data_IF_078893335686
#
_entry.id   IF_078893335686
#
_cell.length_a   1.000
_cell.length_b   1.000
_cell.length_c   1.000
_cell.angle_alpha   90.00
_cell.angle_beta   90.00
_cell.angle_gamma   90.00
#
_symmetry.space_group_name_H-M   'P 1'
#
loop_
_entity.id
_entity.type
_entity.pdbx_description
1 polymer ?
#
# COMPACT_ATOMS: atom_id res chain seq x y z
N UNK A 1 9.29 17.67 20.03
CA UNK A 1 9.07 16.81 19.16
C UNK A 1 9.82 14.63 19.20
N UNK A 2 10.39 14.14 18.83
CA UNK A 2 11.19 13.38 19.69
C UNK A 2 12.76 13.12 18.96
N UNK A 3 12.21 13.74 17.67
CA UNK A 3 13.53 13.92 16.49
C UNK A 3 14.44 14.55 16.61
N UNK A 4 13.93 15.94 17.03
CA UNK A 4 14.64 17.19 17.04
C UNK A 4 15.91 16.50 18.75
N UNK A 5 15.15 16.08 19.26
CA UNK A 5 15.60 15.67 20.75
C UNK A 5 17.01 14.65 20.65
N UNK A 6 16.60 13.64 19.69
CA UNK A 6 17.28 12.77 19.15
C UNK A 6 18.62 13.18 18.27
N UNK A 7 18.76 14.19 17.98
CA UNK A 7 20.00 14.44 17.30
C UNK A 7 19.75 14.88 15.68
N UNK A 8 18.07 15.02 15.47
CA UNK A 8 17.59 14.91 13.68
C UNK A 8 17.63 16.85 14.06
N UNK A 9 17.83 17.42 12.80
CA UNK A 9 18.27 18.78 12.68
C UNK A 9 17.48 18.87 11.74
N UNK A 10 16.66 20.29 11.13
CA UNK A 10 16.37 20.80 9.56
C UNK A 10 17.23 20.23 8.78
N UNK A 11 16.54 19.86 7.71
CA UNK A 11 17.84 19.88 6.65
C UNK A 11 18.46 18.53 6.33
N UNK A 12 18.40 17.59 7.30
CA UNK A 12 18.82 16.15 7.28
C UNK A 12 17.96 15.56 5.76
N UNK A 13 18.65 14.66 5.56
CA UNK A 13 18.11 14.03 4.28
C UNK A 13 18.04 12.30 4.98
N UNK A 14 16.56 11.76 5.09
CA UNK A 14 16.36 10.95 6.09
C UNK A 14 17.08 9.32 4.30
N UNK A 15 17.62 8.80 4.72
CA UNK A 15 18.20 7.37 3.72
C UNK A 15 17.56 6.39 3.67
N UNK A 16 17.47 5.89 5.29
CA UNK A 16 16.72 4.52 5.67
C UNK A 16 16.37 4.85 6.71
N UNK A 17 14.85 3.72 7.43
CA UNK A 17 14.31 4.20 8.24
C UNK A 17 13.94 2.56 8.85
N UNK A 18 14.19 1.73 10.09
CA UNK A 18 14.14 0.65 10.07
C UNK A 18 14.99 -0.13 8.93
N UNK A 19 16.38 -0.02 8.75
CA UNK A 19 16.92 -0.62 7.56
C UNK A 19 16.35 -0.54 6.45
N UNK A 20 15.33 -0.20 6.26
CA UNK A 20 14.29 -0.03 4.71
C UNK A 20 14.64 1.44 4.39
N UNK A 21 14.98 1.47 3.08
CA UNK A 21 15.30 2.76 1.77
C UNK A 21 14.40 3.42 1.84
N UNK A 22 14.44 5.12 1.99
CA UNK A 22 13.81 5.65 1.85
C UNK A 22 13.81 6.62 0.69
N UNK A 23 12.78 6.63 -0.42
CA UNK A 23 13.67 7.71 -1.63
C UNK A 23 12.42 8.72 -1.61
N UNK A 24 11.10 8.37 -0.91
CA UNK A 24 9.83 9.69 -0.93
C UNK A 24 9.51 9.81 0.32
N UNK A 25 8.48 10.70 0.71
CA UNK A 25 8.27 10.82 2.06
C UNK A 25 7.13 10.17 2.17
N UNK A 26 6.51 9.21 1.45
CA UNK A 26 5.37 8.39 1.76
C UNK A 26 6.23 6.85 2.33
N UNK A 27 7.23 6.88 2.13
CA UNK A 27 8.12 5.41 2.09
C UNK A 27 7.97 5.85 4.00
N UNK A 28 8.08 6.24 4.82
CA UNK A 28 8.03 6.96 5.86
C UNK A 28 6.99 7.31 6.79
N UNK A 29 5.76 7.36 5.89
CA UNK A 29 4.53 7.08 6.44
C UNK A 29 4.06 5.62 6.21
N UNK A 30 4.46 4.75 5.36
CA UNK A 30 4.11 3.46 5.20
C UNK A 30 5.00 2.58 6.47
N UNK A 31 6.24 3.25 7.10
CA UNK A 31 7.13 2.86 7.71
C UNK A 31 6.17 2.74 9.13
N UNK A 32 5.37 3.73 9.22
CA UNK A 32 4.91 4.06 10.75
C UNK A 32 3.78 3.46 10.72
N UNK A 33 3.13 3.54 9.62
CA UNK A 33 1.97 2.64 9.54
C UNK A 33 2.10 1.38 9.97
N UNK A 34 2.98 0.73 9.31
CA UNK A 34 3.27 -0.81 9.39
C UNK A 34 4.02 -1.73 10.75
N UNK A 35 5.07 -0.25 11.41
CA UNK A 35 6.07 -0.67 12.59
C UNK A 35 5.29 0.14 13.65
N UNK A 36 4.14 0.65 14.02
CA UNK A 36 3.54 1.22 15.28
C UNK A 36 3.93 0.56 15.93
N UNK A 37 4.08 -0.46 16.69
CA UNK A 37 4.26 -1.28 17.35
C UNK A 37 5.98 -1.13 17.92
N UNK A 38 6.64 -0.20 17.15
CA UNK A 38 8.16 -0.27 17.41
C UNK A 38 8.39 0.73 18.48
N UNK A 39 9.27 0.39 19.62
CA UNK A 39 9.90 1.26 20.54
C UNK A 39 10.96 2.18 20.38
N UNK A 40 11.57 1.94 19.16
CA UNK A 40 12.66 2.19 19.10
C UNK A 40 13.18 1.90 17.07
N UNK A 41 13.17 2.93 16.87
CA UNK A 41 13.61 3.00 15.35
C UNK A 41 14.89 3.45 14.81
N UNK A 42 15.56 2.77 14.32
CA UNK A 42 16.79 3.25 14.07
C UNK A 42 16.10 3.88 12.66
N UNK A 43 17.17 5.53 12.18
CA UNK A 43 17.01 6.05 11.14
C UNK A 43 18.50 6.56 10.60
N UNK A 44 18.47 6.44 9.70
CA UNK A 44 19.84 6.93 8.75
C UNK A 44 19.64 7.80 7.73
N UNK A 45 20.59 9.04 8.33
CA UNK A 45 20.50 10.23 7.17
C UNK A 45 21.66 11.24 6.93
N UNK A 46 21.52 12.01 5.84
CA UNK A 46 23.13 12.49 5.24
C UNK A 46 22.48 13.89 6.07
N UNK A 47 23.74 13.84 6.48
CA UNK A 47 23.92 15.51 7.00
C UNK A 47 24.98 16.41 6.31
N UNK A 48 25.48 17.59 5.68
CA UNK A 48 26.84 17.93 5.24
C UNK A 48 27.88 16.75 4.49
N UNK A 49 27.03 15.90 3.66
CA UNK A 49 27.41 15.05 2.42
C UNK A 49 28.47 13.49 3.32
N UNK A 50 27.75 13.76 4.63
CA UNK A 50 28.34 12.22 5.75
C UNK A 50 27.14 11.64 6.04
N UNK A 51 26.64 10.25 6.22
CA UNK A 51 25.62 9.49 6.93
C UNK A 51 25.98 9.27 7.95
N UNK A 52 24.96 9.81 8.72
CA UNK A 52 24.56 9.75 10.35
C UNK A 52 23.47 8.44 10.77
N UNK A 53 23.44 7.89 11.86
CA UNK A 53 22.34 7.42 12.28
C UNK A 53 22.20 7.81 13.60
N UNK A 54 20.60 7.98 14.12
CA UNK A 54 19.99 7.66 15.14
C UNK A 54 19.14 7.01 15.07
N UNK A 55 18.57 6.87 16.44
CA UNK A 55 17.59 6.01 16.82
C UNK A 55 16.50 6.95 17.75
N UNK A 56 15.18 6.46 17.27
CA UNK A 56 14.38 7.41 17.10
C UNK A 56 13.43 6.43 18.17
N UNK A 57 12.75 7.41 18.99
CA UNK A 57 11.23 6.82 19.89
C UNK A 57 10.07 7.22 19.35
N UNK A 58 9.04 6.67 18.94
CA UNK A 58 8.16 6.81 18.30
C UNK A 58 7.20 7.38 19.73
N UNK A 59 6.35 8.62 19.51
CA UNK A 59 5.69 9.37 20.89
C UNK A 59 4.23 9.39 20.29
N UNK A 60 3.18 8.95 20.77
CA UNK A 60 1.93 9.08 20.81
C UNK A 60 1.41 10.51 21.48
N UNK A 61 0.96 11.46 20.60
CA UNK A 61 0.21 12.66 21.23
C UNK A 61 -0.90 12.16 21.13
N UNK A 62 -1.82 13.11 22.48
CA UNK A 62 -3.29 13.45 22.50
C UNK A 62 -4.05 13.99 21.50
N UNK A 63 -4.83 13.01 20.88
CA UNK A 63 -5.29 13.05 19.40
C UNK A 63 -4.89 11.82 18.22
N UNK A 64 -3.98 11.57 18.70
CA UNK A 64 -2.95 11.12 17.68
C UNK A 64 -3.71 9.07 17.15
N UNK A 65 -4.11 8.74 16.33
CA UNK A 65 -4.03 7.70 15.95
C UNK A 65 -2.71 6.63 16.03
N UNK A 66 -1.93 6.85 16.07
CA UNK A 66 -0.67 5.88 16.34
C UNK A 66 0.46 6.33 16.87
N UNK A 67 1.54 5.87 17.32
CA UNK A 67 2.70 6.69 17.46
C UNK A 67 3.10 7.50 16.65
N UNK A 68 3.68 8.56 16.26
CA UNK A 68 4.54 9.03 15.04
C UNK A 68 6.26 9.64 15.56
N UNK A 69 6.82 9.03 14.29
CA UNK A 69 8.53 9.21 14.45
C UNK A 69 8.77 11.34 15.01
N UNK A 70 7.56 11.69 14.98
CA UNK A 70 8.01 13.29 15.09
C UNK A 70 8.80 14.15 13.99
N UNK A 71 8.80 13.42 12.86
CA UNK A 71 9.55 13.94 11.86
C UNK A 71 8.66 14.65 10.66
N UNK A 72 8.60 15.79 10.36
CA UNK A 72 7.67 16.41 9.66
C UNK A 72 8.01 17.59 8.31
N UNK A 73 7.50 17.18 7.41
CA UNK A 73 8.12 17.97 6.24
C UNK A 73 8.55 16.83 5.16
N UNK A 74 9.34 17.74 4.23
CA UNK A 74 9.89 16.70 2.93
C UNK A 74 9.88 18.09 1.93
N UNK A 75 10.97 18.23 1.30
CA UNK A 75 11.58 19.38 0.37
C UNK A 75 10.53 19.45 -0.78
N UNK A 76 9.69 19.38 -1.18
CA UNK A 76 9.30 19.48 -2.76
C UNK A 76 10.00 19.94 -3.65
N UNK A 77 11.12 19.16 -4.08
CA UNK A 77 11.41 19.62 -5.42
C UNK A 77 10.97 19.09 -6.85
N UNK A 78 11.47 20.35 -7.66
CA UNK A 78 10.75 20.31 -9.11
C UNK A 78 11.79 19.66 -9.74
N UNK A 79 11.92 18.17 -9.91
CA UNK A 79 13.11 17.59 -10.70
C UNK A 79 12.85 17.99 -12.43
N UNK A 80 13.67 17.89 -13.00
CA UNK A 80 13.86 17.80 -14.41
C UNK A 80 13.29 16.68 -14.72
N UNK A 81 13.04 16.39 -16.22
CA UNK A 81 12.51 15.42 -16.79
C UNK A 81 13.05 13.78 -16.33
N UNK A 82 14.28 13.34 -16.04
CA UNK A 82 14.79 12.05 -15.70
C UNK A 82 14.83 12.11 -14.13
N UNK A 83 14.58 13.19 -13.34
CA UNK A 83 14.30 13.34 -12.21
C UNK A 83 12.81 12.97 -11.75
N UNK A 84 12.08 13.31 -12.79
CA UNK A 84 10.69 13.17 -12.75
C UNK A 84 9.76 11.56 -13.03
N UNK A 85 11.05 10.94 -13.94
CA UNK A 85 10.52 9.68 -13.91
C UNK A 85 11.39 8.49 -13.26
N UNK A 86 12.41 9.12 -12.99
CA UNK A 86 12.85 8.61 -11.40
C UNK A 86 11.90 8.29 -10.04
N UNK A 87 11.41 9.64 -9.79
CA UNK A 87 10.29 9.82 -8.95
C UNK A 87 9.18 8.93 -9.20
N UNK A 88 8.33 8.92 -10.48
CA UNK A 88 7.50 8.23 -10.67
C UNK A 88 7.79 6.51 -10.40
N UNK A 89 9.19 6.27 -10.86
CA UNK A 89 9.52 4.44 -10.42
C UNK A 89 9.33 4.49 -8.92
N UNK A 90 9.80 5.30 -7.82
CA UNK A 90 9.77 5.39 -6.29
C UNK A 90 8.04 5.33 -6.32
N UNK A 91 6.99 5.99 -6.68
CA UNK A 91 6.15 5.77 -6.04
C UNK A 91 5.40 4.79 -7.02
N UNK A 92 5.74 4.00 -7.61
CA UNK A 92 5.08 2.83 -8.22
C UNK A 92 5.82 1.86 -7.09
N UNK A 93 6.97 1.80 -7.10
CA UNK A 93 8.03 0.87 -5.83
C UNK A 93 6.77 1.06 -4.60
N UNK A 94 6.68 2.40 -4.13
CA UNK A 94 6.03 2.91 -2.80
C UNK A 94 4.66 1.86 -2.99
N UNK A 95 3.65 1.78 -3.89
CA UNK A 95 2.48 1.06 -3.84
C UNK A 95 2.66 -0.40 -3.90
N UNK A 96 3.43 -1.12 -4.37
CA UNK A 96 3.92 -2.19 -4.59
C UNK A 96 4.50 -2.37 -3.10
N UNK A 97 5.13 -2.00 -2.32
CA UNK A 97 5.54 -2.09 -0.55
C UNK A 97 4.22 -2.03 0.29
N UNK A 98 3.81 -0.98 -0.26
CA UNK A 98 1.97 -1.21 0.18
C UNK A 98 1.66 -1.87 0.60
N UNK A 99 1.30 -2.76 -0.69
CA UNK A 99 0.33 -3.66 -1.18
C UNK A 99 0.57 -4.82 -0.36
N UNK A 100 2.22 -5.11 -0.06
CA UNK A 100 2.51 -6.30 0.21
C UNK A 100 2.95 -6.32 1.72
N UNK A 101 3.02 -5.25 2.02
CA UNK A 101 3.40 -4.79 3.75
C UNK A 101 1.51 -5.20 4.12
N UNK A 102 0.48 -4.44 3.33
CA UNK A 102 -0.68 -4.85 3.57
C UNK A 102 -1.49 -6.47 4.18
N UNK A 103 -0.74 -7.43 2.83
CA UNK A 103 -1.37 -8.58 2.38
C UNK A 103 -0.08 -9.10 4.07
N UNK A 104 1.07 -8.85 4.40
CA UNK A 104 1.59 -9.25 5.38
C UNK A 104 0.73 -9.16 7.09
N UNK A 105 0.20 -7.72 6.75
CA UNK A 105 -0.73 -7.31 8.22
C UNK A 105 -1.82 -8.17 8.11
N UNK A 106 -2.45 -8.58 6.79
CA UNK A 106 -3.55 -9.67 7.09
C UNK A 106 -3.30 -10.76 7.33
N UNK A 107 -2.17 -10.94 6.64
CA UNK A 107 -1.70 -12.32 7.05
C UNK A 107 -1.33 -12.97 8.57
N UNK A 108 -0.40 -11.64 9.12
CA UNK A 108 -0.10 -11.97 10.26
C UNK A 108 -1.53 -11.37 11.63
N UNK A 109 -2.23 -11.11 11.27
CA UNK A 109 -3.90 -11.01 11.82
C UNK A 109 -3.53 -9.39 12.28
N UNK A 110 -2.87 -8.56 11.88
CA UNK A 110 -2.95 -7.28 12.58
C UNK A 110 -3.92 -6.44 11.98
N UNK A 111 -4.25 -6.89 10.21
CA UNK A 111 -5.56 -5.83 9.77
C UNK A 111 -6.92 -7.04 9.92
N UNK A 112 -7.84 -6.95 10.30
CA UNK A 112 -9.27 -7.90 10.31
C UNK A 112 -9.97 -7.96 9.32
N UNK A 113 -10.88 -8.92 9.29
CA UNK A 113 -11.72 -8.94 8.04
C UNK A 113 -12.43 -7.29 7.83
N UNK A 114 -12.77 -7.24 8.98
CA UNK A 114 -13.39 -5.66 8.60
C UNK A 114 -13.00 -4.05 7.97
N UNK A 115 -11.29 -4.30 8.02
CA UNK A 115 -10.36 -3.65 7.32
C UNK A 115 -10.57 -3.77 5.86
N UNK A 116 -10.53 -4.51 5.28
CA UNK A 116 -10.93 -5.27 4.02
C UNK A 116 -12.00 -4.34 3.14
N UNK A 117 -11.63 -3.49 2.09
CA UNK A 117 -12.61 -2.71 1.37
C UNK A 117 -12.93 -3.73 0.11
N UNK A 118 -13.95 -3.69 -0.34
CA UNK A 118 -14.43 -4.95 -1.51
C UNK A 118 -15.04 -3.57 -2.67
N UNK A 119 -15.79 -3.90 -3.55
CA UNK A 119 -16.17 -3.01 -4.70
C UNK A 119 -16.70 -1.82 -4.06
N UNK A 120 -17.58 -1.74 -3.13
CA UNK A 120 -18.36 -0.60 -3.02
C UNK A 120 -17.53 0.20 -1.60
N UNK A 121 -16.27 -0.09 -1.33
CA UNK A 121 -15.46 0.53 -0.68
C UNK A 121 -14.15 1.23 -1.11
N UNK A 122 -14.11 0.32 -2.66
CA UNK A 122 -13.12 1.02 -3.53
C UNK A 122 -14.07 2.44 -4.07
N UNK A 123 -15.41 2.68 -4.68
CA UNK A 123 -16.22 3.37 -5.05
C UNK A 123 -16.34 4.44 -4.35
N UNK A 124 -16.51 4.23 -2.75
CA UNK A 124 -16.38 5.35 -1.76
C UNK A 124 -15.07 6.09 -1.73
N UNK A 125 -14.35 5.58 -2.05
CA UNK A 125 -12.69 5.74 -1.58
C UNK A 125 -12.46 6.57 -3.11
N UNK A 126 -12.96 6.37 -4.21
CA UNK A 126 -12.54 7.04 -5.61
C UNK A 126 -13.47 8.36 -5.13
N UNK A 127 -14.50 8.15 -4.84
CA UNK A 127 -15.12 9.76 -4.57
C UNK A 127 -14.90 10.28 -3.51
N UNK A 128 -14.80 9.70 -2.29
CA UNK A 128 -14.26 10.81 -1.57
C UNK A 128 -13.18 11.28 -1.76
N UNK A 129 -11.87 10.66 -2.40
CA UNK A 129 -10.71 11.84 -3.19
C UNK A 129 -11.10 12.61 -4.01
N UNK A 130 -12.45 12.44 -5.14
CA UNK A 130 -12.77 13.24 -5.96
C UNK A 130 -13.45 14.77 -5.11
N UNK A 131 -14.45 14.36 -3.86
CA UNK A 131 -14.98 15.38 -3.25
C UNK A 131 -13.63 16.15 -2.21
N UNK A 132 -12.33 15.49 -2.10
CA UNK A 132 -11.98 16.32 -1.82
C UNK A 132 -10.82 16.99 -2.48
N UNK A 133 -10.62 16.61 -3.56
CA UNK A 133 -10.07 17.20 -4.55
C UNK A 133 -10.37 18.84 -5.23
N UNK A 134 -11.86 18.31 -5.67
CA UNK A 134 -12.90 19.17 -6.39
C UNK A 134 -12.59 20.73 -5.95
N UNK A 135 -12.40 20.91 -4.78
CA UNK A 135 -12.09 22.59 -4.12
C UNK A 135 -10.76 23.07 -5.04
N UNK A 136 -9.89 22.76 -5.46
CA UNK A 136 -8.77 22.55 -5.73
C UNK A 136 -8.29 23.09 -7.20
N UNK A 137 -9.18 22.09 -7.62
CA UNK A 137 -9.50 22.57 -9.48
C UNK A 137 -9.43 21.30 -10.18
N UNK A 138 -9.81 21.12 -11.49
CA UNK A 138 -9.60 19.54 -12.31
C UNK A 138 -8.26 19.21 -11.99
N UNK A 139 -7.02 19.78 -12.30
CA UNK A 139 -5.40 19.42 -12.32
C UNK A 139 -5.43 18.55 -11.12
N UNK A 140 -5.84 19.03 -10.16
CA UNK A 140 -5.68 18.42 -8.86
C UNK A 140 -6.47 17.17 -8.53
N UNK A 141 -7.93 17.27 -9.17
CA UNK A 141 -8.38 15.83 -9.82
C UNK A 141 -8.30 15.10 -10.38
N UNK A 142 -7.69 14.83 -11.37
CA UNK A 142 -6.77 14.41 -12.64
C UNK A 142 -5.77 13.39 -11.54
N UNK A 143 -4.71 14.42 -10.80
CA UNK A 143 -3.49 14.03 -10.50
C UNK A 143 -4.26 12.86 -9.22
N UNK A 144 -4.69 12.95 -8.30
CA UNK A 144 -5.43 12.12 -7.21
C UNK A 144 -6.24 10.95 -8.05
N UNK A 145 -6.91 10.80 -8.97
CA UNK A 145 -7.68 9.99 -9.86
C UNK A 145 -6.48 9.07 -10.22
N UNK A 146 -5.29 9.62 -10.99
CA UNK A 146 -4.16 8.53 -11.06
C UNK A 146 -3.37 8.38 -10.34
N UNK A 147 -3.11 8.48 -9.21
CA UNK A 147 -2.52 8.36 -8.08
C UNK A 147 -3.27 7.11 -7.63
N UNK A 148 -4.54 6.95 -7.40
CA UNK A 148 -5.69 5.74 -7.22
C UNK A 148 -5.78 5.01 -8.25
N UNK A 149 -5.37 5.05 -9.74
CA UNK A 149 -5.18 4.37 -10.54
C UNK A 149 -3.68 3.44 -10.78
N UNK A 150 -3.11 4.08 -10.36
CA UNK A 150 -1.65 3.13 -9.97
C UNK A 150 -1.59 2.48 -8.53
N UNK A 151 -2.23 2.80 -7.72
CA UNK A 151 -2.48 2.67 -6.42
C UNK A 151 -3.30 0.95 -7.02
N UNK A 152 -4.53 1.01 -7.44
CA UNK A 152 -5.68 0.02 -7.81
C UNK A 152 -4.51 -1.41 -8.89
N UNK A 153 -3.67 -0.95 -9.99
CA UNK A 153 -2.91 -1.26 -10.83
C UNK A 153 -1.30 -2.27 -9.80
N UNK A 154 -0.76 -1.45 -9.02
CA UNK A 154 0.09 -1.96 -8.27
C UNK A 154 -0.73 -3.38 -7.47
N UNK A 155 -1.86 -3.08 -6.34
CA UNK A 155 -2.07 -3.86 -6.39
C UNK A 155 -2.68 -4.89 -6.92
N UNK A 156 -3.43 -5.24 -8.07
CA UNK A 156 -4.00 -6.07 -9.47
C UNK A 156 -2.85 -6.47 -9.71
N UNK A 157 -1.09 -6.12 -9.91
CA UNK A 157 -0.55 -6.90 -9.89
C UNK A 157 0.36 -7.59 -9.17
N UNK A 158 0.58 -7.03 -7.82
CA UNK A 158 0.77 -7.98 -6.77
C UNK A 158 0.15 -9.25 -6.84
N UNK A 159 -1.26 -8.95 -6.57
CA UNK A 159 -2.82 -10.11 -5.91
C UNK A 159 -2.44 -11.30 -7.48
N UNK A 160 -2.14 -10.63 -8.11
CA UNK A 160 -1.88 -11.22 -9.31
C UNK A 160 -0.59 -12.71 -9.22
N UNK A 161 0.12 -11.93 -8.80
CA UNK A 161 1.83 -13.15 -8.53
C UNK A 161 1.41 -13.87 -7.54
N UNK A 162 0.58 -13.83 -6.53
CA UNK A 162 0.21 -14.80 -5.31
C UNK A 162 -0.04 -15.91 -5.97
N UNK A 163 0.88 -16.88 -5.31
CA UNK A 163 0.26 -18.28 -5.66
C UNK A 163 -1.12 -19.20 -5.41
N UNK A 164 -2.27 -18.22 -6.08
CA UNK A 164 -3.40 -18.64 -5.54
C UNK A 164 -4.24 -19.47 -6.85
N UNK A 165 -4.77 -20.32 -6.94
CA UNK A 165 -5.41 -20.97 -7.95
C UNK A 165 -6.22 -19.93 -8.47
N UNK A 166 -6.66 -19.92 -9.69
CA UNK A 166 -7.08 -18.56 -10.83
C UNK A 166 -6.44 -17.42 -11.06
N UNK A 167 -5.35 -17.29 -10.30
CA UNK A 167 -4.63 -16.32 -10.04
C UNK A 167 -3.44 -16.35 -11.46
N UNK A 168 -2.34 -15.52 -12.15
CA UNK A 168 -1.62 -15.69 -12.71
C UNK A 168 -0.18 -16.84 -11.54
N UNK A 169 -0.08 -15.88 -10.61
CA UNK A 169 0.81 -16.80 -9.79
C UNK A 169 0.43 -18.30 -9.70
N UNK A 170 -0.45 -18.38 -9.67
CA UNK A 170 -1.18 -19.86 -9.43
C UNK A 170 -0.48 -21.00 -10.63
N UNK A 171 -0.85 -20.37 -11.98
CA UNK A 171 -0.01 -20.65 -12.84
C UNK A 171 1.45 -21.07 -13.11
N UNK A 172 1.93 -19.86 -12.55
CA UNK A 172 3.47 -20.01 -12.13
C UNK A 172 3.87 -21.08 -11.34
N UNK A 173 2.78 -21.37 -10.65
CA UNK A 173 3.50 -22.36 -9.58
C UNK A 173 3.37 -23.93 -10.32
N UNK A 174 2.27 -23.84 -11.11
CA UNK A 174 2.11 -25.47 -11.89
C UNK A 174 3.95 -25.28 -12.90
N UNK A 175 3.63 -23.94 -13.52
CA UNK A 175 5.16 -24.37 -14.32
C UNK A 175 6.33 -24.67 -13.68
N UNK A 176 6.19 -24.40 -12.45
CA UNK A 176 7.69 -24.26 -11.38
C UNK A 176 7.71 -26.21 -11.29
N UNK A 177 6.22 -26.79 -11.16
CA UNK A 177 6.52 -28.05 -10.76
C UNK A 177 6.95 -28.42 -11.68
N UNK A 178 6.04 -28.58 -12.97
CA UNK A 178 6.53 -28.92 -14.16
C UNK A 178 8.16 -29.60 -14.62
N UNK A 179 8.27 -28.34 -14.56
CA UNK A 179 9.82 -28.15 -14.57
C UNK A 179 10.78 -29.08 -13.88
N UNK A 180 10.21 -28.79 -12.37
CA UNK A 180 11.01 -29.76 -11.08
C UNK A 180 10.98 -31.28 -11.81
N UNK A 181 9.53 -31.53 -12.13
CA UNK A 181 9.12 -32.88 -12.07
C UNK A 181 9.66 -33.14 -13.86
N UNK A 182 9.90 -32.57 -14.75
CA UNK A 182 10.18 -32.67 -16.13
C UNK A 182 8.86 -33.52 -16.56
N UNK A 183 7.72 -33.99 -16.43
CA UNK A 183 6.53 -33.95 -17.03
C UNK A 183 5.48 -32.90 -17.05
N UNK A 184 4.34 -32.80 -17.97
CA UNK A 184 3.22 -31.66 -17.72
C UNK A 184 2.41 -31.85 -16.50
N UNK A 185 1.57 -31.26 -15.83
CA UNK A 185 0.27 -31.36 -15.21
C UNK A 185 -0.56 -31.85 -16.87
N UNK A 186 -1.55 -32.43 -16.14
CA UNK A 186 -2.25 -33.14 -17.16
C UNK A 186 -3.85 -31.52 -17.15
N UNK A 187 -4.22 -30.83 -17.97
CA UNK A 187 -4.44 -29.65 -18.57
C UNK A 187 -6.33 -29.74 -17.77
N UNK A 188 -6.80 -30.82 -17.29
CA UNK A 188 -8.05 -31.16 -16.79
C UNK A 188 -7.45 -30.80 -15.48
N UNK A 189 -6.48 -31.19 -14.42
CA UNK A 189 -6.20 -31.37 -13.27
C UNK A 189 -6.03 -29.61 -12.97
N UNK A 190 -4.80 -28.91 -13.67
CA UNK A 190 -5.17 -27.58 -13.59
C UNK A 190 -6.07 -26.66 -13.80
N UNK A 191 -7.16 -26.93 -14.68
CA UNK A 191 -8.40 -25.87 -14.84
C UNK A 191 -8.96 -26.81 -13.92
N UNK A 192 -9.27 -27.51 -13.19
CA UNK A 192 -9.91 -27.92 -12.26
C UNK A 192 -9.55 -26.89 -10.42
N UNK A 193 -8.31 -27.28 -10.93
CA UNK A 193 -7.94 -26.19 -9.71
C UNK A 193 -7.69 -25.15 -9.69
N UNK A 194 -7.53 -25.01 -10.81
CA UNK A 194 -8.03 -23.44 -11.30
C UNK A 194 -9.48 -22.44 -11.04
N UNK A 195 -10.70 -23.81 -11.46
CA UNK A 195 -11.71 -23.52 -11.38
C UNK A 195 -12.27 -23.56 -9.70
N UNK A 196 -11.68 -24.15 -8.77
CA UNK A 196 -12.15 -24.24 -7.63
C UNK A 196 -12.01 -23.19 -6.67
N UNK A 197 -10.34 -22.38 -6.97
CA UNK A 197 -9.52 -21.52 -6.72
C UNK A 197 -10.60 -20.15 -6.93
N UNK A 198 -10.93 -20.10 -8.02
CA UNK A 198 -12.30 -19.18 -8.76
C UNK A 198 -13.36 -19.30 -8.16
N UNK A 199 -13.89 -20.53 -7.57
CA UNK A 199 -15.39 -20.53 -6.82
C UNK A 199 -15.17 -19.79 -5.79
N UNK A 200 -13.45 -19.92 -4.95
CA UNK A 200 -13.32 -19.66 -3.79
C UNK A 200 -13.41 -18.33 -3.60
N UNK A 201 -13.04 -17.11 -4.64
CA UNK A 201 -12.62 -16.29 -4.50
C UNK A 201 -14.12 -15.14 -4.73
N UNK A 202 -14.78 -15.73 -5.13
CA UNK A 202 -16.35 -16.05 -6.29
C UNK A 202 -17.00 -15.62 -4.67
N UNK A 203 -16.69 -16.62 -3.56
CA UNK A 203 -17.72 -16.62 -2.35
C UNK A 203 -17.02 -15.63 -1.70
N UNK A 204 -15.26 -15.58 -1.80
CA UNK A 204 -14.71 -14.21 -1.04
C UNK A 204 -15.49 -13.32 -1.24
N UNK A 205 -15.50 -12.59 -1.89
CA UNK A 205 -15.71 -11.60 -2.51
C UNK A 205 -17.48 -11.01 -1.77
N UNK A 206 -18.15 -12.05 -2.24
CA UNK A 206 -19.68 -12.03 -1.48
C UNK A 206 -19.18 -11.83 -0.01
N UNK A 207 -18.97 -12.31 0.32
CA UNK A 207 -18.41 -12.37 1.92
C UNK A 207 -17.86 -11.23 2.37
N UNK A 208 -17.11 -10.62 1.71
CA UNK A 208 -16.10 -9.28 1.88
C UNK A 208 -17.95 -8.03 1.62
N UNK A 209 -18.78 -8.60 0.30
CA UNK A 209 -19.51 -7.03 0.35
C UNK A 209 -20.87 -7.31 1.13
N UNK A 210 -20.78 -8.50 1.70
CA UNK A 210 -22.02 -8.80 2.88
C UNK A 210 -20.97 -7.97 4.11
N UNK A 211 -19.69 -8.21 3.99
CA UNK A 211 -19.16 -7.10 5.50
C UNK A 211 -18.79 -5.76 5.46
N UNK A 212 -18.81 -5.01 4.25
CA UNK A 212 -19.30 -3.65 4.33
C UNK A 212 -20.61 -3.43 4.97
N UNK A 213 -20.01 -2.01 5.66
CA UNK A 213 -20.90 -1.66 6.05
C UNK A 213 -22.05 -1.43 5.21
N UNK A 214 -23.49 -1.73 5.55
CA UNK A 214 -24.35 -1.85 4.87
C UNK A 214 -25.43 0.06 4.30
N UNK A 215 -24.70 1.05 5.04
CA UNK A 215 -24.65 2.20 5.17
C UNK A 215 -24.37 3.42 3.70
N UNK A 216 -22.87 2.60 3.07
CA UNK A 216 -23.12 2.90 2.04
C UNK A 216 -23.49 2.02 0.68
N UNK A 217 -24.10 0.62 0.55
CA UNK A 217 -25.14 0.24 0.11
C UNK A 217 -26.23 0.88 -0.24
N UNK A 218 -27.22 1.74 0.72
CA UNK A 218 -28.17 1.87 0.88
C UNK A 218 -27.85 3.35 0.57
N UNK A 219 -26.80 3.95 1.07
CA UNK A 219 -26.79 5.71 0.15
C UNK A 219 -26.51 5.56 -0.65
N UNK A 220 -25.40 4.64 -1.63
CA UNK A 220 -25.44 4.20 -3.30
C UNK A 220 -26.91 4.26 -3.64
N UNK A 221 -27.38 2.97 -3.40
CA UNK A 221 -28.97 2.79 -4.19
C UNK A 221 -29.69 3.98 -3.93
N UNK A 222 -29.81 5.39 -2.70
CA UNK A 222 -30.51 6.34 -2.77
C UNK A 222 -30.12 6.87 -3.55
N UNK A 223 -28.77 7.73 -4.14
CA UNK A 223 -28.24 8.43 -5.18
C UNK A 223 -28.39 8.06 -6.64
N UNK A 224 -28.52 6.59 -6.70
CA UNK A 224 -28.76 5.92 -7.82
C UNK A 224 -29.92 6.06 -8.30
N UNK A 225 -30.89 6.41 -7.07
CA UNK A 225 -32.83 6.06 -7.98
C UNK A 225 -33.35 7.93 -7.53
N UNK A 226 -32.30 8.78 -7.35
CA UNK A 226 -32.16 10.62 -7.24
C UNK A 226 -32.07 10.85 -8.86
#
# INVERSE_FOLDING_TARGET
>A
YSAQEQGLSEGDVITKIGGRSVHIWNDISLYNLTHSEEKEVEITYKRDGKTHTAVLEPRQKEGDTAPLLGVTGGKMERPGFFGTLKYGAYTVKYWIDYTVDSLRMLVTGRVGMKDLSGPVGIVSAVDGVYQEAAPAGLSVIILNLMNIGILITANLGVMNLLPLPALDGGRLVFLIIEAIRGKRVSPDKEGMVHFAGFALLMVLMVVVMFHEKPVYIIEMMIDFME
#
